data_IF_798410598696
#
_entry.id   IF_798410598696
#
_cell.length_a   1.000
_cell.length_b   1.000
_cell.length_c   1.000
_cell.angle_alpha   90.00
_cell.angle_beta   90.00
_cell.angle_gamma   90.00
#
_symmetry.space_group_name_H-M   'P 1'
#
loop_
_entity.id
_entity.type
_entity.pdbx_description
1 polymer ?
#
# COMPACT_ATOMS: atom_id res chain seq x y z
N UNK A 1 -5.26 -6.94 -7.81
CA UNK A 1 -4.94 -5.37 -7.98
C UNK A 1 -3.57 -5.18 -7.32
N UNK A 2 -3.50 -5.20 -5.88
CA UNK A 2 -2.15 -4.84 -5.12
C UNK A 2 -1.20 -5.88 -5.53
N UNK A 3 -1.37 -6.77 -5.36
CA UNK A 3 -0.43 -7.96 -5.63
C UNK A 3 -0.16 -8.14 -6.95
N UNK A 4 -0.89 -7.64 -7.96
CA UNK A 4 -0.30 -7.83 -9.03
C UNK A 4 0.92 -6.34 -9.53
N UNK A 5 0.52 -5.55 -8.75
CA UNK A 5 1.60 -4.30 -9.25
C UNK A 5 2.65 -4.78 -7.92
N UNK A 6 2.74 -5.41 -7.00
CA UNK A 6 4.01 -5.89 -6.60
C UNK A 6 4.33 -6.97 -6.72
N UNK A 7 3.91 -7.59 -7.65
CA UNK A 7 4.26 -9.01 -8.05
C UNK A 7 4.64 -10.23 -7.59
N UNK A 8 3.45 -10.19 -6.81
CA UNK A 8 3.40 -11.37 -5.50
C UNK A 8 1.97 -12.28 -5.83
N UNK A 9 2.20 -13.48 -4.98
CA UNK A 9 0.74 -13.73 -4.63
C UNK A 9 -0.17 -13.27 -4.51
N UNK A 10 -1.69 -13.51 -4.27
CA UNK A 10 -2.64 -12.70 -3.56
C UNK A 10 -2.31 -13.30 -2.15
N UNK A 11 -1.71 -14.44 -2.29
CA UNK A 11 -2.03 -15.32 -0.44
C UNK A 11 -0.84 -14.58 -0.07
N UNK A 12 0.43 -13.92 -0.67
CA UNK A 12 1.25 -12.80 0.17
C UNK A 12 0.80 -11.81 0.50
N UNK A 13 -0.41 -10.92 0.10
CA UNK A 13 -0.97 -9.82 0.60
C UNK A 13 -2.11 -10.57 1.86
N UNK A 14 -2.43 -11.76 1.49
CA UNK A 14 -3.50 -12.27 2.63
C UNK A 14 -2.89 -12.18 3.99
N UNK A 15 -1.57 -13.28 4.05
CA UNK A 15 -1.18 -13.32 5.04
C UNK A 15 -0.55 -11.82 5.67
N UNK A 16 0.09 -11.14 4.78
CA UNK A 16 0.73 -9.36 5.25
C UNK A 16 -0.96 -8.97 5.99
N UNK A 17 -1.80 -8.86 5.26
CA UNK A 17 -3.30 -8.65 6.32
C UNK A 17 -3.27 -9.16 7.34
N UNK A 18 -3.00 -10.63 7.72
CA UNK A 18 -3.41 -10.75 8.73
C UNK A 18 -2.39 -10.50 9.76
N UNK A 19 -0.96 -10.46 9.38
CA UNK A 19 0.01 -10.10 10.38
C UNK A 19 -0.23 -8.64 10.24
N UNK A 20 -0.22 -7.74 10.02
CA UNK A 20 0.21 -5.94 10.40
C UNK A 20 -1.23 -5.76 9.62
N UNK A 21 -2.45 -6.41 10.08
CA UNK A 21 -3.82 -6.37 9.85
C UNK A 21 -4.03 -4.72 10.69
N UNK A 22 -3.54 -4.16 11.88
CA UNK A 22 -3.60 -3.24 13.03
C UNK A 22 -3.04 -1.98 12.02
N UNK A 23 -1.77 -2.39 11.81
CA UNK A 23 -1.30 -0.91 10.58
C UNK A 23 -1.71 -0.97 9.53
N UNK A 24 -2.13 -1.68 8.57
CA UNK A 24 -3.06 -1.69 7.49
C UNK A 24 -4.38 -0.84 7.79
N UNK A 25 -4.77 -1.57 8.91
CA UNK A 25 -6.14 -0.85 9.04
C UNK A 25 -6.06 0.89 9.32
N UNK A 26 -4.90 0.99 10.52
CA UNK A 26 -4.52 2.86 10.72
C UNK A 26 -4.25 3.70 9.77
N UNK A 27 -3.97 2.69 8.56
CA UNK A 27 -3.64 3.56 7.62
C UNK A 27 -4.51 3.29 6.18
N UNK A 28 -5.67 2.51 6.44
CA UNK A 28 -7.01 3.18 5.59
C UNK A 28 -6.91 1.50 4.88
N UNK A 29 -6.48 0.44 4.93
CA UNK A 29 -6.89 -0.61 4.58
C UNK A 29 -8.50 -1.14 5.44
N UNK A 30 -9.63 -1.56 4.56
CA UNK A 30 -11.01 -1.73 4.96
C UNK A 30 -11.34 -2.93 4.44
N UNK A 31 -12.51 -3.75 4.72
CA UNK A 31 -13.07 -4.69 4.05
C UNK A 31 -14.36 -4.18 4.00
N UNK A 32 -14.61 -4.13 2.30
CA UNK A 32 -16.07 -4.17 1.93
C UNK A 32 -17.25 -4.80 1.97
N UNK A 33 -17.96 -4.52 2.47
CA UNK A 33 -18.77 -5.19 2.13
C UNK A 33 -20.50 -5.35 1.92
N UNK A 34 -21.42 -5.68 1.55
CA UNK A 34 -22.96 -4.96 1.45
C UNK A 34 -23.43 -4.02 0.51
N UNK A 35 -23.93 -3.03 0.91
CA UNK A 35 -23.95 -1.89 0.20
C UNK A 35 -22.39 -1.12 -0.31
N UNK A 36 -21.71 -0.80 0.50
CA UNK A 36 -20.29 -0.62 -0.06
C UNK A 36 -20.03 -1.31 -0.96
N UNK A 37 -19.85 -2.66 -1.10
CA UNK A 37 -19.24 -3.77 -2.25
C UNK A 37 -20.09 -3.43 -3.48
N UNK A 38 -21.26 -3.25 -3.32
CA UNK A 38 -22.20 -3.06 -4.51
C UNK A 38 -21.73 -1.83 -5.26
N UNK A 39 -21.76 -0.48 -4.23
CA UNK A 39 -20.92 0.81 -4.53
C UNK A 39 -19.41 0.65 -5.47
N UNK A 40 -19.05 -0.21 -5.02
CA UNK A 40 -17.53 -0.52 -5.30
C UNK A 40 -17.31 -1.53 -7.05
N UNK A 41 -18.51 -2.74 -6.95
CA UNK A 41 -18.80 -3.04 -8.03
C UNK A 41 -19.31 -2.19 -9.04
N UNK A 42 -20.04 -1.39 -9.32
CA UNK A 42 -20.83 0.08 -10.06
C UNK A 42 -19.82 0.41 -10.34
N UNK A 43 -18.38 0.55 -9.60
CA UNK A 43 -18.22 2.06 -9.76
C UNK A 43 -16.74 1.89 -10.23
N UNK A 44 -16.19 0.64 -10.27
CA UNK A 44 -14.82 -0.05 -10.83
C UNK A 44 -15.50 -1.13 -11.66
N UNK A 45 -16.76 -0.92 -12.31
CA UNK A 45 -16.98 -2.35 -13.43
C UNK A 45 -16.25 -2.50 -14.59
N UNK A 46 -15.45 -3.22 -14.83
CA UNK A 46 -14.70 -3.81 -15.79
C UNK A 46 -13.24 -3.51 -15.37
N UNK A 47 -12.57 -2.46 -14.34
CA UNK A 47 -11.43 -2.24 -13.53
C UNK A 47 -11.12 -2.94 -12.75
N UNK A 48 -11.65 -3.60 -12.24
CA UNK A 48 -11.81 -4.50 -10.78
C UNK A 48 -12.90 -5.65 -11.43
N UNK A 49 -11.88 -6.63 -11.25
CA UNK A 49 -12.81 -8.42 -11.91
C UNK A 49 -13.07 -8.98 -10.22
N UNK A 50 -14.07 -8.17 -9.80
CA UNK A 50 -14.49 -8.60 -8.10
C UNK A 50 -15.66 -10.09 -8.70
N UNK A 51 -15.86 -11.29 -8.80
CA UNK A 51 -16.76 -12.12 -8.52
C UNK A 51 -17.92 -11.65 -8.25
N UNK A 52 -19.47 -12.00 -8.86
CA UNK A 52 -20.68 -12.37 -7.97
C UNK A 52 -20.71 -13.05 -6.37
N UNK A 53 -19.74 -14.01 -6.37
CA UNK A 53 -20.17 -14.54 -5.37
C UNK A 53 -18.66 -13.89 -3.99
N UNK A 54 -18.40 -13.26 -3.98
CA UNK A 54 -17.60 -12.23 -3.28
C UNK A 54 -18.54 -11.75 -2.50
N UNK A 55 -18.35 -11.95 -1.47
CA UNK A 55 -19.02 -11.08 0.04
C UNK A 55 -18.29 -10.16 0.65
N UNK A 56 -17.41 -10.38 0.88
CA UNK A 56 -16.38 -9.16 1.26
C UNK A 56 -15.21 -8.95 0.30
N UNK A 57 -15.05 -7.96 0.26
CA UNK A 57 -13.61 -7.35 -0.46
C UNK A 57 -12.28 -6.47 0.28
N UNK A 58 -11.16 -6.83 0.82
CA UNK A 58 -10.42 -6.31 1.08
C UNK A 58 -10.09 -5.30 0.51
N UNK A 59 -10.05 -3.78 0.65
CA UNK A 59 -10.30 -2.42 -0.26
C UNK A 59 -8.66 -1.98 0.48
N UNK A 60 -7.52 -1.06 -0.31
CA UNK A 60 -6.49 -0.67 -0.23
C UNK A 60 -6.76 0.88 -1.08
N UNK A 61 -6.61 1.67 0.39
CA UNK A 61 -6.74 3.23 0.01
C UNK A 61 -5.09 3.14 -0.66
N UNK A 62 -4.80 4.62 -1.21
CA UNK A 62 -3.90 4.73 -1.15
C UNK A 62 -3.04 4.58 -0.23
N UNK A 63 -3.00 5.10 0.73
CA UNK A 63 -2.17 5.07 1.77
C UNK A 63 -1.93 3.78 2.13
N UNK A 64 -2.85 2.81 2.51
CA UNK A 64 -2.91 1.50 2.61
C UNK A 64 -2.20 0.77 1.79
N UNK A 65 -2.08 1.22 0.30
CA UNK A 65 -1.23 0.49 -0.87
C UNK A 65 0.08 0.75 -0.69
N UNK A 66 0.46 1.90 0.14
CA UNK A 66 2.02 2.14 0.36
C UNK A 66 2.40 1.66 1.73
N UNK A 67 1.56 1.57 2.45
CA UNK A 67 1.92 1.00 3.83
C UNK A 67 2.76 -0.59 3.51
N UNK A 68 1.33 -1.54 2.41
CA UNK A 68 2.20 -2.65 2.51
C UNK A 68 2.97 -2.90 1.72
N UNK A 69 3.32 -1.76 0.67
CA UNK A 69 5.13 -1.84 -0.01
C UNK A 69 5.70 -1.47 0.36
N UNK A 70 5.78 -0.64 1.94
CA UNK A 70 6.84 -0.37 2.73
C UNK A 70 6.90 -1.95 3.75
N UNK A 71 6.10 -2.83 3.86
CA UNK A 71 6.09 -3.95 4.61
C UNK A 71 6.33 -5.42 4.25
N UNK A 72 6.69 -5.18 2.79
CA UNK A 72 6.61 -6.31 1.45
C UNK A 72 8.35 -6.31 1.65
N UNK A 73 8.47 -7.68 2.08
CA UNK A 73 10.20 -7.94 1.77
C UNK A 73 10.59 -9.10 0.90
N UNK A 74 9.84 -9.61 0.09
CA UNK A 74 9.87 -10.65 -1.13
C UNK A 74 9.57 -9.91 -2.34
N UNK A 75 8.99 -8.74 -2.38
CA UNK A 75 8.61 -7.96 -3.64
C UNK A 75 9.93 -7.11 -4.44
N UNK A 76 10.63 -7.30 -5.24
CA UNK A 76 11.34 -5.89 -5.94
C UNK A 76 11.02 -5.14 -5.85
N UNK A 77 9.18 -4.90 -6.52
CA UNK A 77 8.85 -3.53 -6.82
C UNK A 77 8.55 -3.16 -5.32
N UNK A 78 8.06 -3.43 -4.81
CA UNK A 78 8.15 -2.86 -3.16
C UNK A 78 9.68 -2.31 -3.03
N UNK A 79 10.55 -3.14 -3.10
CA UNK A 79 11.94 -2.53 -2.65
C UNK A 79 12.21 -1.35 -3.82
N UNK A 80 12.08 -1.09 -4.69
CA UNK A 80 11.96 -0.04 -6.11
C UNK A 80 10.93 1.10 -5.59
N UNK A 81 9.73 0.96 -5.05
CA UNK A 81 8.85 1.84 -4.47
C UNK A 81 9.15 2.65 -3.46
N UNK A 82 10.13 1.70 -2.49
CA UNK A 82 10.94 1.91 -1.09
C UNK A 82 11.58 3.05 -1.00
N UNK A 83 12.36 2.92 -2.44
CA UNK A 83 13.54 3.50 -2.86
C UNK A 83 13.27 4.80 -3.14
N UNK A 84 12.11 4.74 -4.07
CA UNK A 84 11.48 6.25 -4.68
C UNK A 84 10.93 7.19 -3.32
N UNK A 85 10.22 5.99 -2.75
CA UNK A 85 9.64 7.01 -1.65
C UNK A 85 10.59 7.63 -0.63
N UNK A 86 11.66 6.84 -0.57
CA UNK A 86 12.86 7.20 0.15
C UNK A 86 13.80 8.89 -0.63
N UNK A 87 13.71 8.81 -1.60
CA UNK A 87 14.09 9.90 -2.30
C UNK A 87 13.39 11.07 -2.36
N UNK A 88 11.90 10.65 -2.57
CA UNK A 88 10.78 11.84 -2.80
C UNK A 88 11.10 12.75 -1.28
N UNK A 89 11.13 11.92 -0.31
CA UNK A 89 11.16 12.36 1.67
C UNK A 89 12.52 12.91 1.33
N UNK A 90 13.09 12.44 1.14
CA UNK A 90 14.98 13.71 1.36
C UNK A 90 14.81 14.67 0.72
N UNK A 91 14.14 14.58 -0.44
CA UNK A 91 14.12 15.57 -1.69
C UNK A 91 13.13 17.40 -0.86
N UNK A 92 11.88 16.28 -0.50
CA UNK A 92 11.12 17.46 0.66
C UNK A 92 11.76 17.49 1.16
N UNK A 93 12.46 17.17 2.56
CA UNK A 93 13.10 17.65 3.68
C UNK A 93 14.49 18.95 3.37
N UNK A 94 15.42 18.16 2.57
CA UNK A 94 16.18 18.95 2.14
C UNK A 94 15.61 20.33 1.77
N UNK A 95 14.79 20.07 0.70
CA UNK A 95 14.44 21.68 0.04
C UNK A 95 13.83 22.12 1.24
N UNK A 96 12.95 21.79 2.27
CA UNK A 96 12.49 22.72 3.30
C UNK A 96 13.69 23.40 4.53
N UNK A 97 14.81 22.53 4.54
CA UNK A 97 16.05 22.62 5.63
C UNK A 97 16.94 23.36 4.77
N UNK A 98 17.09 23.84 3.61
CA UNK A 98 18.20 24.18 3.02
C UNK A 98 19.25 23.64 2.65
N UNK A 99 18.64 21.94 2.31
CA UNK A 99 19.83 21.14 1.77
C UNK A 99 20.85 20.50 3.19
N UNK A 100 21.14 19.08 3.05
CA UNK A 100 21.87 18.52 3.48
C UNK A 100 22.46 18.43 5.10
N UNK A 101 21.52 19.10 5.57
CA UNK A 101 21.32 19.29 7.25
C UNK A 101 21.55 17.98 7.84
N UNK A 102 20.70 17.50 7.11
CA UNK A 102 19.80 15.91 8.13
C UNK A 102 21.25 14.56 8.08
N UNK A 103 21.89 14.79 6.92
CA UNK A 103 23.56 13.65 6.80
C UNK A 103 23.53 14.09 8.12
N UNK A 104 24.29 15.48 8.52
CA UNK A 104 24.70 15.48 9.65
C UNK A 104 24.01 14.92 11.20
N UNK A 105 23.13 15.10 10.79
CA UNK A 105 22.01 14.33 12.15
C UNK A 105 22.38 12.93 12.48
N UNK A 106 22.61 12.28 11.52
CA UNK A 106 22.31 10.44 11.19
C UNK A 106 23.72 10.25 11.88
N UNK A 107 24.60 11.41 11.82
CA UNK A 107 26.38 10.50 11.92
C UNK A 107 26.00 10.01 13.75
N UNK A 108 26.89 8.68 13.37
CA UNK A 108 26.92 8.46 14.68
C UNK A 108 27.58 9.10 15.94
#
# INVERSE_FOLDING_TARGET
MVADFYRVDERTIKRYVQEYGDELRANGYFLSQGNSLKEIRLHFDGDINVPNKVRKLGVFTFRAFLNIGMLLTESERAKQLRTRILDIVIATINGRAGGGTIYQLARP
#
